data_IF_947996707590
#
_entry.id   IF_947996707590
#
_cell.length_a   1.000
_cell.length_b   1.000
_cell.length_c   1.000
_cell.angle_alpha   90.00
_cell.angle_beta   90.00
_cell.angle_gamma   90.00
#
_symmetry.space_group_name_H-M   'P 1'
#
loop_
_entity.id
_entity.type
_entity.pdbx_description
1 polymer ?
#
# COMPACT_ATOMS: atom_id res chain seq x y z
N UNK A 1 -9.31 -3.54 -1.74
CA UNK A 1 -8.19 -2.76 -1.40
C UNK A 1 -7.94 -1.86 -2.63
N UNK A 2 -7.89 -2.36 -3.74
CA UNK A 2 -7.73 -1.76 -5.35
C UNK A 2 -8.66 -0.30 -5.29
N UNK A 3 -9.78 -0.70 -4.97
CA UNK A 3 -11.02 0.03 -5.13
C UNK A 3 -10.67 1.25 -4.11
N UNK A 4 -10.36 1.00 -3.07
CA UNK A 4 -10.18 2.07 -1.75
C UNK A 4 -8.81 3.01 -2.13
N UNK A 5 -7.90 2.27 -2.71
CA UNK A 5 -6.55 2.91 -3.28
C UNK A 5 -6.90 4.06 -4.29
N UNK A 6 -7.53 3.44 -5.66
CA UNK A 6 -7.51 3.80 -6.66
C UNK A 6 -9.11 5.48 -6.59
N UNK A 7 -9.53 5.22 -5.48
CA UNK A 7 -10.32 6.03 -4.89
C UNK A 7 -9.62 7.49 -4.20
N UNK A 8 -8.63 6.98 -3.26
CA UNK A 8 -8.30 8.31 -2.57
C UNK A 8 -7.38 8.74 -3.02
N UNK A 9 -6.21 7.43 -3.81
CA UNK A 9 -5.01 8.23 -4.92
C UNK A 9 -5.65 9.11 -5.54
N UNK A 10 -7.27 8.74 -6.57
CA UNK A 10 -7.22 10.00 -7.20
C UNK A 10 -8.07 11.17 -7.10
N UNK A 11 -8.56 11.49 -5.73
CA UNK A 11 -8.88 12.29 -4.84
C UNK A 11 -7.41 13.25 -4.69
N UNK A 12 -6.48 12.71 -4.28
CA UNK A 12 -5.53 13.33 -4.00
C UNK A 12 -4.15 13.73 -4.74
N UNK A 13 -4.39 12.64 -5.88
CA UNK A 13 -3.17 13.44 -7.02
C UNK A 13 -3.50 14.30 -7.66
N UNK A 14 -5.29 14.50 -8.02
CA UNK A 14 -6.23 15.68 -8.73
C UNK A 14 -6.09 16.34 -8.01
N UNK A 15 -6.20 16.75 -6.98
CA UNK A 15 -6.44 18.23 -5.94
C UNK A 15 -5.32 18.35 -5.56
N UNK A 16 -4.83 19.64 -6.41
CA UNK A 16 -3.70 20.14 -5.75
C UNK A 16 -4.51 21.20 -4.52
N UNK A 17 -6.04 21.20 -4.69
CA UNK A 17 -6.30 22.44 -3.17
C UNK A 17 -7.52 22.02 -2.41
N UNK A 18 -7.90 20.91 -2.30
CA UNK A 18 -8.75 20.45 -1.85
C UNK A 18 -9.03 19.48 -1.29
N UNK A 19 -7.47 18.92 -0.32
CA UNK A 19 -7.54 17.58 0.22
C UNK A 19 -7.63 18.35 1.46
N UNK A 20 -8.01 17.09 2.55
CA UNK A 20 -8.37 17.45 3.81
C UNK A 20 -7.27 17.64 4.83
N UNK A 21 -7.81 18.89 5.90
CA UNK A 21 -7.03 19.65 6.25
C UNK A 21 -5.53 19.37 6.64
N UNK A 22 -5.26 18.15 6.87
CA UNK A 22 -4.07 17.21 7.09
C UNK A 22 -3.31 17.57 5.73
N UNK A 23 -3.67 17.24 4.67
CA UNK A 23 -3.03 17.84 3.57
C UNK A 23 -2.25 18.98 3.38
N UNK A 24 -3.25 19.55 3.75
CA UNK A 24 -2.57 21.40 3.80
C UNK A 24 -1.70 21.40 4.46
N UNK A 25 -1.36 20.45 5.40
CA UNK A 25 -0.19 20.86 6.14
C UNK A 25 1.09 20.33 5.85
N UNK A 26 1.08 19.65 4.89
CA UNK A 26 2.11 18.92 4.03
C UNK A 26 2.50 19.72 2.91
N UNK A 27 1.75 20.46 2.41
CA UNK A 27 2.22 21.65 1.18
C UNK A 27 2.63 22.63 1.86
N UNK A 28 3.15 23.09 2.81
CA UNK A 28 3.47 24.15 3.07
C UNK A 28 4.91 24.66 2.46
N UNK A 29 4.94 24.27 1.85
CA UNK A 29 6.37 24.95 0.75
C UNK A 29 6.20 25.22 -0.06
N UNK A 30 5.24 26.41 -0.50
CA UNK A 30 4.91 26.95 -1.92
C UNK A 30 5.92 27.28 -2.93
N UNK A 31 7.22 26.13 -2.88
CA UNK A 31 8.37 25.98 -3.72
C UNK A 31 8.86 24.39 -4.60
N UNK A 32 7.47 23.28 -3.49
CA UNK A 32 7.89 22.30 -4.33
C UNK A 32 6.91 22.10 -5.19
N UNK A 33 7.37 21.23 -6.41
CA UNK A 33 7.08 20.43 -7.10
C UNK A 33 6.01 19.76 -6.68
N UNK A 34 4.90 19.57 -7.10
CA UNK A 34 3.89 18.85 -6.16
C UNK A 34 4.19 17.00 -6.05
N UNK A 35 3.22 16.79 -5.07
CA UNK A 35 3.18 15.75 -4.54
C UNK A 35 3.88 14.03 -5.51
N UNK A 36 4.52 13.25 -4.94
CA UNK A 36 4.95 12.07 -5.33
C UNK A 36 4.07 10.95 -5.22
N UNK A 37 3.43 9.99 -5.56
CA UNK A 37 2.95 8.87 -5.09
C UNK A 37 3.18 7.31 -5.23
N UNK A 38 3.18 6.74 -4.61
CA UNK A 38 3.34 4.93 -4.46
C UNK A 38 2.56 4.32 -4.37
N UNK A 39 1.95 3.23 -5.05
CA UNK A 39 1.19 2.41 -4.63
C UNK A 39 2.05 0.90 -4.49
N UNK A 40 2.78 0.16 -3.56
CA UNK A 40 2.86 -0.67 -3.44
C UNK A 40 2.13 -1.97 -2.86
N UNK A 41 2.18 -3.13 -3.77
CA UNK A 41 1.56 -4.43 -2.88
C UNK A 41 2.88 -5.41 -3.07
N UNK A 42 2.40 -6.41 -2.64
CA UNK A 42 3.24 -7.95 -2.32
C UNK A 42 2.78 -8.60 -3.61
N UNK A 43 1.97 -8.40 -3.99
CA UNK A 43 1.24 -9.74 -4.84
C UNK A 43 1.39 -8.86 -6.59
N UNK A 44 1.54 -9.11 -7.56
CA UNK A 44 1.52 -8.77 -9.12
C UNK A 44 -0.09 -8.70 -9.51
N UNK A 45 -0.82 -9.64 -9.09
CA UNK A 45 -2.21 -9.55 -9.54
C UNK A 45 -2.87 -8.15 -8.51
N UNK A 46 -2.38 -8.05 -7.75
CA UNK A 46 -3.25 -6.49 -6.97
C UNK A 46 -2.17 -5.46 -7.53
N UNK A 47 -1.73 -5.38 -8.34
CA UNK A 47 -0.55 -4.62 -8.78
C UNK A 47 -1.65 -4.40 -10.19
N UNK A 48 -2.14 -5.29 -10.93
CA UNK A 48 -2.88 -5.65 -12.06
C UNK A 48 -4.37 -5.09 -11.54
N UNK A 49 -5.00 -5.21 -10.66
CA UNK A 49 -6.08 -4.66 -9.78
C UNK A 49 -6.34 -3.26 -9.66
N UNK A 50 -4.73 -2.88 -9.29
CA UNK A 50 -4.72 -1.03 -8.78
C UNK A 50 -4.94 -0.52 -10.37
N UNK A 51 -4.26 -0.64 -10.93
CA UNK A 51 -4.34 -0.18 -12.14
C UNK A 51 -5.64 0.19 -13.32
N UNK A 52 -6.28 -1.60 -12.88
CA UNK A 52 -7.48 -1.28 -13.50
C UNK A 52 -8.62 -0.47 -13.37
N UNK A 53 -8.35 -0.40 -11.72
CA UNK A 53 -9.10 0.74 -10.62
C UNK A 53 -9.09 2.08 -11.16
N UNK A 54 -7.66 2.35 -11.07
CA UNK A 54 -7.49 3.64 -11.21
C UNK A 54 -7.80 4.05 -13.04
N UNK A 55 -7.78 2.91 -13.83
CA UNK A 55 -8.36 3.20 -15.30
C UNK A 55 -9.79 4.28 -14.97
N UNK A 56 -10.85 4.09 -14.20
CA UNK A 56 -11.77 4.29 -14.01
C UNK A 56 -11.80 5.94 -13.76
N UNK A 57 -10.48 6.32 -13.11
CA UNK A 57 -10.34 7.48 -12.83
C UNK A 57 -9.55 8.46 -13.88
N UNK A 58 -8.90 7.53 -15.16
CA UNK A 58 -8.15 8.28 -15.93
C UNK A 58 -7.12 8.44 -15.70
N UNK A 59 -6.57 7.71 -14.48
CA UNK A 59 -4.98 8.12 -13.88
C UNK A 59 -4.08 6.96 -14.76
N UNK A 60 -4.65 5.74 -14.95
CA UNK A 60 -4.09 4.39 -15.67
C UNK A 60 -5.26 4.05 -17.14
N UNK A 61 -4.25 3.81 -18.40
CA UNK A 61 -4.27 3.01 -19.51
C UNK A 61 -3.76 2.00 -19.31
N UNK A 62 -4.89 1.10 -21.15
CA UNK A 62 -4.04 0.14 -21.82
C UNK A 62 -3.17 0.74 -23.05
N UNK A 63 -1.95 0.43 -22.78
CA UNK A 63 -1.11 0.77 -23.90
C UNK A 63 -1.27 -0.24 -25.38
N UNK A 64 -0.81 -0.21 -26.37
CA UNK A 64 -1.58 -0.12 -27.93
C UNK A 64 -0.67 -1.74 -27.86
N UNK A 65 -0.07 -1.91 -26.84
CA UNK A 65 0.77 -3.78 -26.89
C UNK A 65 -0.40 -4.30 -26.01
N UNK A 66 -1.02 -3.47 -24.90
CA UNK A 66 -2.18 -4.39 -23.86
C UNK A 66 -1.41 -4.00 -23.12
N UNK A 67 -0.07 -3.60 -22.42
CA UNK A 67 0.44 -3.59 -21.14
C UNK A 67 -0.37 -2.15 -20.25
N UNK A 68 0.02 -2.21 -19.09
CA UNK A 68 -0.86 -1.37 -18.24
C UNK A 68 0.14 -0.64 -18.26
N UNK A 69 -0.48 1.01 -18.38
CA UNK A 69 0.66 2.03 -17.95
C UNK A 69 -0.03 3.61 -17.46
N UNK A 70 1.05 3.93 -16.98
CA UNK A 70 0.28 5.54 -16.13
C UNK A 70 -0.13 6.24 -17.04
N UNK A 71 -1.01 7.44 -17.34
CA UNK A 71 -1.28 8.37 -18.04
C UNK A 71 -0.33 9.40 -18.01
N UNK A 72 0.69 10.06 -19.45
CA UNK A 72 1.57 10.69 -19.21
C UNK A 72 1.16 12.50 -17.89
N UNK A 73 0.19 12.83 -17.84
CA UNK A 73 0.05 13.84 -16.96
C UNK A 73 0.33 13.52 -15.71
N UNK A 74 0.17 12.00 -15.34
CA UNK A 74 0.48 11.90 -13.91
C UNK A 74 2.19 10.38 -13.71
N UNK A 75 2.61 11.05 -14.88
CA UNK A 75 3.89 9.91 -14.48
C UNK A 75 5.24 10.87 -13.93
N UNK A 76 5.10 12.15 -14.48
CA UNK A 76 5.92 12.60 -13.84
C UNK A 76 5.85 14.00 -13.28
N UNK A 77 6.73 14.64 -12.46
CA UNK A 77 6.41 15.84 -11.67
C UNK A 77 6.94 17.34 -13.02
N UNK A 78 7.06 18.50 -12.91
CA UNK A 78 7.54 20.01 -13.50
C UNK A 78 8.84 19.36 -13.16
N UNK A 79 9.74 18.87 -12.56
CA UNK A 79 11.07 19.03 -11.80
C UNK A 79 11.63 17.74 -13.20
N UNK A 80 10.79 16.30 -13.56
CA UNK A 80 11.12 15.32 -14.11
C UNK A 80 11.29 13.97 -12.95
N UNK A 81 11.31 14.52 -11.65
CA UNK A 81 10.83 12.89 -10.98
C UNK A 81 9.56 13.01 -11.54
N UNK A 82 9.94 11.57 -10.76
CA UNK A 82 8.20 10.31 -11.02
C UNK A 82 7.36 10.69 -9.87
N UNK A 83 6.19 11.09 -10.26
CA UNK A 83 4.95 11.77 -10.06
C UNK A 83 4.08 10.24 -9.47
N UNK A 84 4.37 9.35 -10.19
CA UNK A 84 3.04 7.60 -9.48
C UNK A 84 3.90 6.79 -10.36
N UNK A 85 3.94 5.93 -9.10
CA UNK A 85 4.68 4.88 -9.50
C UNK A 85 3.73 3.33 -8.73
N UNK A 86 3.31 2.47 -9.38
CA UNK A 86 2.56 1.37 -9.10
C UNK A 86 3.61 -0.07 -9.71
N UNK A 87 3.40 -0.78 -8.55
CA UNK A 87 4.60 -1.71 -8.95
C UNK A 87 4.37 -2.68 -7.17
N UNK A 88 5.23 -3.75 -7.60
CA UNK A 88 5.67 -4.81 -6.25
C UNK A 88 6.51 -4.00 -5.25
N UNK A 89 7.07 -4.37 -4.34
CA UNK A 89 7.84 -4.33 -2.96
C UNK A 89 8.89 -4.17 -3.96
N UNK A 90 9.83 -4.94 -4.81
CA UNK A 90 10.96 -4.99 -4.98
C UNK A 90 11.09 -3.86 -6.26
N UNK A 91 9.97 -3.44 -6.93
CA UNK A 91 10.17 -2.58 -7.76
C UNK A 91 10.11 -1.02 -7.01
N UNK A 92 10.34 -0.97 -5.50
CA UNK A 92 10.39 0.61 -4.82
C UNK A 92 11.58 0.23 -4.00
N UNK A 93 12.35 -0.55 -4.43
CA UNK A 93 14.20 -0.95 -3.51
C UNK A 93 15.06 0.62 -4.30
N UNK A 94 15.67 1.43 -2.89
CA UNK A 94 15.97 2.85 -3.37
C UNK A 94 14.89 3.96 -3.52
N UNK A 95 14.23 3.55 -3.73
CA UNK A 95 13.39 4.61 -3.67
C UNK A 95 12.28 5.08 -2.74
N UNK A 96 11.96 6.23 -2.89
CA UNK A 96 11.30 7.07 -1.64
C UNK A 96 9.94 7.77 -2.47
N UNK A 97 8.61 8.23 -1.92
CA UNK A 97 8.05 8.92 -2.75
C UNK A 97 7.40 9.93 -1.32
N UNK A 98 6.26 10.70 -1.63
CA UNK A 98 5.76 11.93 -0.57
C UNK A 98 4.51 11.04 0.18
N UNK A 99 3.87 10.40 -0.30
CA UNK A 99 2.81 9.50 0.05
C UNK A 99 2.63 7.92 -0.73
N UNK A 100 2.66 7.14 -0.18
CA UNK A 100 2.86 5.57 -0.27
C UNK A 100 1.87 4.84 0.19
N UNK A 101 0.97 4.62 -0.32
CA UNK A 101 -0.22 3.56 -0.49
C UNK A 101 0.37 2.11 -0.43
N UNK A 102 0.24 1.35 0.44
CA UNK A 102 0.59 -0.12 1.18
C UNK A 102 -0.38 -1.04 1.17
N UNK A 103 -0.62 -1.44 -0.12
CA UNK A 103 -1.69 -3.07 0.06
C UNK A 103 -1.12 -4.22 0.46
N UNK A 104 -1.95 -4.10 1.64
CA UNK A 104 -1.34 -5.67 2.28
C UNK A 104 -2.18 -7.24 1.73
N UNK A 105 -3.63 -7.27 0.84
CA UNK A 105 -4.00 -8.52 -0.16
C UNK A 105 -4.58 -9.21 0.64
N UNK A 106 -3.90 -9.54 2.29
CA UNK A 106 -4.22 -11.05 2.94
C UNK A 106 -5.26 -10.35 4.07
N UNK A 107 -6.47 -11.02 3.69
CA UNK A 107 -7.62 -11.36 4.57
C UNK A 107 -7.91 -13.31 4.96
N UNK A 108 -8.62 -13.07 5.94
CA UNK A 108 -8.79 -14.14 6.56
C UNK A 108 -10.25 -14.21 7.10
N UNK A 109 -11.49 -15.23 6.57
CA UNK A 109 -12.26 -15.38 7.45
C UNK A 109 -12.28 -15.71 8.89
N UNK A 110 -11.86 -14.97 10.00
CA UNK A 110 -12.01 -15.53 11.33
C UNK A 110 -12.72 -16.67 11.61
N UNK A 111 -13.72 -17.21 11.35
CA UNK A 111 -14.67 -18.23 11.86
C UNK A 111 -13.96 -19.30 10.86
N UNK A 112 -13.17 -19.49 10.01
CA UNK A 112 -12.61 -20.50 9.30
C UNK A 112 -11.31 -20.95 9.92
N UNK A 113 -10.38 -19.87 11.15
CA UNK A 113 -9.16 -20.17 11.45
C UNK A 113 -9.80 -21.73 12.23
N UNK A 114 -8.23 -22.75 12.51
CA UNK A 114 -8.39 -23.72 13.10
C UNK A 114 -8.67 -23.28 14.71
N UNK A 115 -9.03 -23.57 15.52
CA UNK A 115 -8.90 -22.83 16.93
C UNK A 115 -7.65 -23.51 18.06
N UNK A 116 -6.99 -24.95 17.49
CA UNK A 116 -5.74 -24.53 17.82
C UNK A 116 -4.95 -25.40 16.79
N UNK A 117 -3.40 -25.49 16.94
CA UNK A 117 -2.13 -25.87 16.04
C UNK A 117 -1.57 -26.69 16.84
N UNK A 118 -1.82 -27.89 16.46
CA UNK A 118 -1.21 -28.98 17.36
C UNK A 118 0.44 -29.93 16.98
N UNK A 119 1.12 -28.98 16.22
CA UNK A 119 2.55 -28.95 16.39
C UNK A 119 3.35 -27.77 15.17
N UNK A 120 4.33 -27.46 15.51
CA UNK A 120 5.86 -26.25 15.16
C UNK A 120 5.90 -26.56 13.42
N UNK A 121 6.31 -27.85 12.95
CA UNK A 121 5.90 -28.05 11.84
C UNK A 121 4.74 -27.43 10.96
N UNK A 122 3.26 -27.78 11.21
CA UNK A 122 2.21 -27.48 10.92
C UNK A 122 1.68 -25.97 11.07
N UNK A 123 2.27 -25.24 12.02
CA UNK A 123 2.06 -23.91 12.31
C UNK A 123 2.84 -23.37 11.21
N UNK A 124 4.16 -23.80 10.62
CA UNK A 124 4.52 -22.65 9.84
C UNK A 124 3.80 -22.72 8.63
N UNK A 125 3.55 -23.53 8.38
CA UNK A 125 3.01 -24.03 6.97
C UNK A 125 1.48 -23.42 7.05
N UNK A 126 1.12 -23.43 7.37
CA UNK A 126 -0.64 -22.52 7.96
C UNK A 126 0.13 -21.43 7.76
N UNK A 127 1.14 -20.55 8.78
CA UNK A 127 1.20 -19.16 8.75
C UNK A 127 1.24 -19.07 7.59
N UNK A 128 2.62 -19.81 6.96
CA UNK A 128 2.97 -19.29 5.25
C UNK A 128 1.78 -19.18 4.37
N UNK A 129 0.89 -19.83 4.48
CA UNK A 129 0.03 -19.96 3.78
C UNK A 129 -1.38 -18.72 3.89
N UNK A 130 -1.30 -18.26 5.58
CA UNK A 130 -2.21 -17.00 5.69
C UNK A 130 -1.58 -15.94 5.27
N UNK A 131 -0.49 -15.44 5.90
CA UNK A 131 0.52 -14.30 5.54
C UNK A 131 1.60 -14.67 4.34
N UNK A 132 1.57 -15.41 3.64
CA UNK A 132 2.81 -15.60 2.49
C UNK A 132 3.87 -14.59 2.04
N UNK A 133 3.90 -13.60 1.67
CA UNK A 133 4.80 -12.80 1.18
C UNK A 133 4.92 -11.74 2.69
N UNK A 134 3.97 -11.72 3.40
CA UNK A 134 4.44 -10.67 4.67
C UNK A 134 5.41 -10.99 5.99
N UNK A 135 5.25 -12.20 5.82
CA UNK A 135 5.93 -13.32 6.45
C UNK A 135 8.06 -12.95 6.00
N UNK A 136 8.39 -12.11 4.83
CA UNK A 136 9.18 -11.64 4.88
C UNK A 136 9.79 -10.39 5.35
N UNK A 137 10.34 -10.16 6.52
CA UNK A 137 10.64 -9.55 7.23
C UNK A 137 11.43 -7.81 6.53
N UNK A 138 12.24 -8.65 5.44
CA UNK A 138 13.17 -7.66 4.20
C UNK A 138 12.30 -7.18 3.57
N UNK A 139 10.67 -7.82 2.83
CA UNK A 139 9.63 -6.79 2.14
C UNK A 139 9.15 -6.28 2.77
N UNK A 140 8.97 -6.53 4.43
CA UNK A 140 7.73 -5.93 4.65
C UNK A 140 8.51 -4.54 5.57
N UNK A 141 9.52 -4.45 5.62
CA UNK A 141 10.60 -3.13 5.99
C UNK A 141 10.69 -2.26 4.74
N UNK A 142 10.85 -2.90 3.68
CA UNK A 142 11.30 -2.14 2.58
C UNK A 142 9.76 -1.38 2.39
N UNK A 143 8.75 -2.00 1.94
CA UNK A 143 7.42 -1.63 2.07
C UNK A 143 6.96 -0.45 3.21
N UNK A 144 7.24 -0.67 4.12
CA UNK A 144 6.97 0.16 5.35
C UNK A 144 7.90 1.48 4.96
N UNK A 145 9.27 1.59 4.44
CA UNK A 145 9.99 2.57 4.77
C UNK A 145 10.11 3.58 3.40
N UNK A 146 9.09 3.66 2.65
CA UNK A 146 9.15 4.24 0.91
C UNK A 146 8.53 5.71 1.73
N UNK A 147 7.92 6.05 2.26
CA UNK A 147 7.08 7.27 2.65
C UNK A 147 7.95 8.06 2.83
N UNK A 148 7.94 9.53 2.18
CA UNK A 148 8.94 10.81 3.31
C UNK A 148 7.63 11.31 4.27
N UNK A 149 6.47 11.16 3.34
CA UNK A 149 5.41 11.62 4.61
C UNK A 149 4.56 11.01 4.92
N UNK A 150 3.76 10.30 4.35
CA UNK A 150 2.94 9.66 4.65
C UNK A 150 2.46 8.24 4.10
N UNK A 151 2.51 7.31 4.85
CA UNK A 151 2.33 5.70 4.56
C UNK A 151 0.81 5.38 4.92
N UNK A 152 0.01 5.06 3.34
CA UNK A 152 -1.43 4.87 3.67
C UNK A 152 -1.71 3.33 3.91
N UNK A 153 -1.84 2.98 4.73
CA UNK A 153 -2.44 1.58 4.44
C UNK A 153 -3.41 0.75 4.25
N UNK A 154 -3.87 -0.28 3.78
CA UNK A 154 -4.95 -0.87 3.32
C UNK A 154 -5.14 -2.00 2.65
N UNK A 155 -6.06 -2.61 4.26
CA UNK A 155 -5.70 -4.08 4.63
C UNK A 155 -6.85 -4.82 5.36
N UNK A 156 -7.00 -5.51 6.08
CA UNK A 156 -7.97 -6.29 6.67
C UNK A 156 -6.76 -5.94 8.19
N UNK A 157 -8.02 -5.03 8.92
CA UNK A 157 -7.18 -4.19 10.36
C UNK A 157 -7.68 -6.04 11.20
N UNK A 158 -8.50 -6.61 10.61
CA UNK A 158 -9.33 -7.22 11.91
C UNK A 158 -8.18 -8.62 11.86
N UNK A 159 -7.61 -9.10 10.67
CA UNK A 159 -6.62 -9.78 10.61
C UNK A 159 -5.83 -9.92 11.28
N UNK A 160 -5.10 -8.15 11.04
CA UNK A 160 -3.66 -7.82 11.53
C UNK A 160 -3.35 -8.13 13.19
N UNK A 161 -4.97 -8.12 13.43
CA UNK A 161 -5.06 -7.72 15.37
C UNK A 161 -5.32 -9.15 15.11
N UNK A 162 -4.58 -9.80 15.16
CA UNK A 162 -5.29 -11.32 15.83
C UNK A 162 -3.58 -11.68 16.22
N UNK A 163 -3.72 -13.02 17.93
CA UNK A 163 -2.61 -13.37 17.99
C UNK A 163 -1.99 -14.08 16.94
N UNK A 164 -2.81 -14.66 15.89
CA UNK A 164 -1.92 -15.92 14.82
C UNK A 164 -0.83 -15.01 13.37
N UNK A 165 -1.54 -13.41 13.79
CA UNK A 165 -0.43 -12.08 13.27
C UNK A 165 0.57 -11.94 14.14
N UNK A 166 0.39 -11.63 15.45
CA UNK A 166 1.87 -11.72 16.60
C UNK A 166 2.67 -12.65 16.17
N UNK A 167 2.20 -13.64 16.38
CA UNK A 167 2.82 -14.96 16.40
C UNK A 167 4.26 -14.93 15.17
N UNK A 168 3.15 -14.62 13.80
CA UNK A 168 3.73 -14.98 12.61
C UNK A 168 4.32 -13.63 11.96
N UNK A 169 4.17 -13.14 12.15
CA UNK A 169 4.43 -11.28 11.69
C UNK A 169 4.53 -10.31 12.53
N UNK A 170 5.49 -10.08 13.53
CA UNK A 170 5.26 -9.79 14.85
C UNK A 170 5.06 -7.52 14.54
N UNK A 171 5.56 -7.81 13.43
CA UNK A 171 5.96 -6.00 12.88
C UNK A 171 5.13 -5.54 12.47
N UNK A 172 4.08 -6.72 11.62
CA UNK A 172 2.42 -6.19 11.12
C UNK A 172 1.57 -5.78 12.30
N UNK A 173 1.84 -6.60 13.42
CA UNK A 173 0.88 -6.36 14.91
C UNK A 173 1.45 -5.00 15.23
N UNK A 174 2.81 -4.84 15.37
CA UNK A 174 3.13 -3.45 16.22
C UNK A 174 2.91 -2.35 15.42
N UNK A 175 2.66 -2.44 14.30
CA UNK A 175 2.53 -1.68 13.29
C UNK A 175 0.69 -1.17 13.27
N UNK A 176 0.10 -2.29 13.02
CA UNK A 176 -1.15 -1.85 13.22
C UNK A 176 -1.57 -0.92 14.48
N UNK A 177 -0.89 -1.69 16.00
CA UNK A 177 -1.09 -0.89 17.03
C UNK A 177 -0.60 0.58 17.04
N UNK A 178 0.55 0.93 15.87
CA UNK A 178 0.95 1.69 15.57
C UNK A 178 0.21 2.98 14.98
N UNK A 179 -0.89 2.38 14.35
CA UNK A 179 -1.50 3.31 13.67
C UNK A 179 -2.89 3.62 14.31
N UNK A 180 -3.03 2.61 15.53
CA UNK A 180 -4.03 3.09 16.19
C UNK A 180 -3.71 4.10 17.49
N UNK A 181 -2.84 3.59 17.51
CA UNK A 181 -2.27 4.93 18.87
C UNK A 181 -1.87 6.66 18.49
N UNK A 182 -1.55 6.31 16.60
CA UNK A 182 -0.71 7.75 16.26
C UNK A 182 -0.92 8.02 15.02
N UNK A 183 -1.89 7.18 14.12
CA UNK A 183 -2.29 7.48 13.25
C UNK A 183 -3.51 7.79 13.03
N UNK A 184 -4.39 7.87 11.91
CA UNK A 184 -5.76 8.08 11.63
C UNK A 184 -6.46 7.38 10.88
N UNK A 185 -7.63 6.50 11.45
CA UNK A 185 -8.59 5.21 10.53
C UNK A 185 -9.28 6.19 9.99
N UNK A 186 -9.65 5.97 8.19
CA UNK A 186 -10.26 6.61 7.07
C UNK A 186 -11.49 5.81 7.02
#
# INVERSE_FOLDING_TARGET
EAKIIARRLSDWIKSDESTADYMKTLTHDDRQPGLSFGVISFYKAQVFAVYKALQKYGITERAQDGTWQICQEYRFLDNGEERLRIGTVDAFQGMEFDIVFLSMVRSQDMNALPPHIRNEEDDKKKQQKLFGHLMSENRLCVSMTRQKKVLAIVGDGVFANTQIAEDAVPALKNFYDLCHEKGVIL
#
